data_IF_669138416619
#
_entry.id   IF_669138416619
#
_cell.length_a   1.000
_cell.length_b   1.000
_cell.length_c   1.000
_cell.angle_alpha   90.00
_cell.angle_beta   90.00
_cell.angle_gamma   90.00
#
_symmetry.space_group_name_H-M   'P 1'
#
loop_
_entity.id
_entity.type
_entity.pdbx_description
1 polymer ?
#
# COMPACT_ATOMS: atom_id res chain seq x y z
N UNK A 1 -2.23 -29.83 -15.09
CA UNK A 1 -3.71 -29.85 -15.24
C UNK A 1 -4.48 -29.04 -16.18
N UNK A 2 -5.51 -29.46 -16.87
CA UNK A 2 -5.74 -28.69 -18.46
C UNK A 2 -7.55 -29.10 -18.27
N UNK A 3 -8.41 -27.86 -17.96
CA UNK A 3 -9.43 -27.82 -17.83
C UNK A 3 -10.32 -27.80 -19.83
N UNK A 4 -11.00 -28.67 -19.96
CA UNK A 4 -11.35 -28.75 -21.29
C UNK A 4 -12.85 -28.34 -21.31
N UNK A 5 -13.16 -27.82 -21.98
CA UNK A 5 -14.77 -27.43 -22.08
C UNK A 5 -15.21 -28.12 -23.19
N UNK A 6 -16.41 -28.61 -23.19
CA UNK A 6 -17.45 -29.61 -24.25
C UNK A 6 -18.82 -29.22 -24.07
N UNK A 7 -19.49 -28.65 -25.00
CA UNK A 7 -21.04 -28.52 -25.02
C UNK A 7 -21.47 -28.13 -24.10
N UNK A 8 -20.39 -26.69 -23.61
CA UNK A 8 -21.43 -26.17 -21.82
C UNK A 8 -20.59 -27.10 -20.73
N UNK A 9 -19.99 -28.21 -20.85
CA UNK A 9 -19.74 -28.52 -20.30
C UNK A 9 -17.74 -29.16 -19.86
N UNK A 10 -17.57 -29.05 -18.13
CA UNK A 10 -15.95 -29.25 -18.50
C UNK A 10 -15.34 -30.20 -18.07
N UNK A 11 -14.27 -30.71 -18.34
CA UNK A 11 -13.36 -32.21 -18.06
C UNK A 11 -12.15 -31.87 -17.98
N UNK A 12 -11.72 -32.08 -16.56
CA UNK A 12 -10.14 -32.06 -16.21
C UNK A 12 -9.01 -33.03 -16.73
N UNK A 13 -8.46 -32.48 -17.41
CA UNK A 13 -7.26 -33.62 -17.90
C UNK A 13 -5.89 -33.24 -17.63
N UNK A 14 -4.91 -34.43 -17.06
CA UNK A 14 -3.68 -34.17 -16.64
C UNK A 14 -3.10 -33.52 -17.73
N UNK A 15 -1.84 -32.19 -17.28
CA UNK A 15 -1.08 -32.12 -18.10
C UNK A 15 0.04 -33.03 -18.56
N UNK A 16 0.27 -33.83 -17.75
CA UNK A 16 1.19 -34.70 -17.98
C UNK A 16 0.60 -36.22 -18.28
N UNK A 17 1.65 -36.97 -19.31
CA UNK A 17 0.94 -38.09 -20.22
C UNK A 17 0.60 -39.35 -18.81
N UNK A 18 0.89 -39.31 -17.35
CA UNK A 18 0.71 -39.88 -16.24
C UNK A 18 -0.09 -39.30 -15.07
N UNK A 19 -0.02 -38.11 -15.14
CA UNK A 19 -0.46 -37.90 -14.10
C UNK A 19 -2.03 -37.61 -13.93
N UNK A 20 -2.46 -38.37 -12.56
CA UNK A 20 -4.09 -38.30 -12.52
C UNK A 20 -4.72 -37.06 -11.79
N UNK A 21 -5.85 -36.68 -12.41
CA UNK A 21 -6.46 -35.61 -11.76
C UNK A 21 -7.04 -35.85 -10.17
N UNK A 22 -6.77 -34.63 -9.63
CA UNK A 22 -7.50 -35.06 -7.96
C UNK A 22 -8.71 -35.48 -8.46
N UNK A 23 -9.59 -36.02 -7.02
CA UNK A 23 -10.63 -36.97 -7.01
C UNK A 23 -11.66 -36.44 -7.57
N UNK A 24 -12.10 -34.68 -7.19
CA UNK A 24 -12.86 -33.90 -7.39
C UNK A 24 -13.08 -33.54 -9.16
N UNK A 25 -12.22 -33.44 -9.92
CA UNK A 25 -12.16 -33.27 -11.44
C UNK A 25 -11.58 -34.52 -12.13
N UNK A 26 -11.80 -35.58 -11.30
CA UNK A 26 -11.96 -37.21 -12.06
C UNK A 26 -13.08 -37.51 -12.67
N UNK A 27 -13.90 -36.82 -12.10
CA UNK A 27 -15.51 -36.74 -13.22
C UNK A 27 -15.99 -35.93 -13.92
N UNK A 28 -16.02 -36.67 -15.30
CA UNK A 28 -15.95 -36.05 -16.71
C UNK A 28 -17.44 -35.19 -16.83
N UNK A 29 -17.45 -34.14 -17.21
CA UNK A 29 -18.76 -33.49 -17.71
C UNK A 29 -19.31 -32.56 -16.63
N UNK A 30 -18.59 -32.13 -15.52
CA UNK A 30 -19.08 -31.37 -14.84
C UNK A 30 -19.37 -29.90 -15.20
N UNK A 31 -20.56 -29.39 -14.50
CA UNK A 31 -21.15 -27.97 -15.04
C UNK A 31 -20.80 -26.85 -14.22
N UNK A 32 -20.17 -25.65 -14.56
CA UNK A 32 -19.76 -24.63 -13.38
C UNK A 32 -21.09 -23.91 -13.46
N UNK A 33 -21.60 -23.28 -12.20
CA UNK A 33 -22.85 -22.32 -12.10
C UNK A 33 -21.93 -21.48 -11.91
N UNK A 34 -21.73 -20.21 -12.47
CA UNK A 34 -21.53 -18.48 -11.65
C UNK A 34 -22.38 -17.93 -10.98
N UNK A 35 -22.48 -17.88 -9.98
CA UNK A 35 -23.54 -17.48 -8.89
C UNK A 35 -22.95 -15.62 -8.45
N UNK A 36 -23.64 -14.76 -8.37
CA UNK A 36 -22.76 -13.44 -7.89
C UNK A 36 -23.20 -13.99 -6.01
N UNK A 37 -22.12 -13.60 -5.87
CA UNK A 37 -21.91 -13.82 -4.40
C UNK A 37 -22.45 -12.54 -3.59
N UNK A 38 -23.25 -12.83 -3.04
CA UNK A 38 -24.56 -11.98 -2.07
C UNK A 38 -23.27 -11.44 -0.93
N UNK A 39 -22.45 -12.14 -0.80
CA UNK A 39 -21.59 -11.57 0.44
C UNK A 39 -21.00 -10.23 0.33
N UNK A 40 -20.24 -9.67 -1.10
CA UNK A 40 -19.67 -8.95 -1.40
C UNK A 40 -19.59 -8.30 -2.69
N UNK A 41 -19.19 -7.31 -2.84
CA UNK A 41 -19.33 -6.59 -4.33
C UNK A 41 -17.90 -6.01 -4.92
N UNK A 42 -17.34 -6.65 -6.05
CA UNK A 42 -16.31 -6.08 -6.24
C UNK A 42 -16.60 -4.63 -7.43
N UNK A 43 -15.83 -3.24 -7.47
CA UNK A 43 -16.23 -2.70 -8.03
C UNK A 43 -14.75 -3.00 -9.25
N UNK A 44 -14.69 -1.84 -9.85
CA UNK A 44 -13.69 -1.91 -11.18
C UNK A 44 -12.08 -1.87 -10.85
N UNK A 45 -11.36 -2.54 -10.68
CA UNK A 45 -9.83 -2.53 -10.49
C UNK A 45 -9.31 -2.51 -11.49
N UNK A 46 -8.71 -1.42 -12.12
CA UNK A 46 -8.14 -1.24 -13.66
C UNK A 46 -6.84 -1.46 -13.31
N UNK A 47 -5.70 -1.83 -11.95
CA UNK A 47 -4.37 -1.88 -12.13
C UNK A 47 -3.83 -0.29 -11.88
N UNK A 48 -3.05 -0.38 -12.01
CA UNK A 48 -1.83 1.21 -12.20
C UNK A 48 -2.33 2.13 -13.23
N UNK A 49 -2.40 3.26 -12.54
CA UNK A 49 -2.23 4.32 -13.64
C UNK A 49 -1.15 4.87 -13.79
N UNK A 50 -0.57 4.77 -14.92
CA UNK A 50 0.88 5.22 -15.41
C UNK A 50 0.64 6.87 -15.82
N UNK A 51 -0.08 7.41 -16.14
CA UNK A 51 -0.09 8.82 -16.05
C UNK A 51 -0.55 9.03 -14.72
N UNK A 52 -1.33 9.16 -13.62
CA UNK A 52 -1.84 9.47 -12.39
C UNK A 52 0.46 9.30 -12.09
N UNK A 53 0.31 7.93 -12.33
CA UNK A 53 1.72 7.63 -11.36
C UNK A 53 2.98 8.38 -11.61
N UNK A 54 2.92 8.23 -12.97
CA UNK A 54 3.98 9.89 -12.93
C UNK A 54 3.74 11.42 -13.06
N UNK A 55 2.96 11.58 -12.56
CA UNK A 55 2.51 13.08 -12.21
C UNK A 55 1.90 13.32 -10.77
N UNK A 56 3.31 13.18 -9.84
CA UNK A 56 3.04 13.02 -8.53
C UNK A 56 2.30 14.86 -8.22
N UNK A 57 1.08 14.80 -6.99
CA UNK A 57 0.51 16.07 -7.22
C UNK A 57 1.48 17.18 -6.81
N UNK A 58 0.87 18.47 -7.21
CA UNK A 58 1.30 19.65 -6.88
C UNK A 58 1.35 20.23 -5.75
N UNK A 59 2.24 20.79 -4.43
CA UNK A 59 2.22 21.46 -3.29
C UNK A 59 0.92 22.17 -2.96
N UNK A 60 -0.28 22.43 -4.06
CA UNK A 60 -0.89 23.48 -4.43
C UNK A 60 -2.49 23.67 -3.34
N UNK A 61 -1.60 23.29 -1.58
CA UNK A 61 -2.76 23.50 -1.01
C UNK A 61 -1.94 24.36 0.59
N UNK A 62 -2.87 24.92 1.66
CA UNK A 62 -1.90 25.71 2.58
C UNK A 62 -0.96 24.72 3.23
N UNK A 63 -0.05 25.37 4.07
CA UNK A 63 1.33 24.54 4.96
C UNK A 63 -0.08 24.38 6.07
N UNK A 64 -0.95 25.20 6.27
CA UNK A 64 -1.48 24.72 7.91
C UNK A 64 -2.57 23.50 7.31
N UNK A 65 -2.81 22.68 6.50
CA UNK A 65 -3.73 21.50 6.54
C UNK A 65 -3.15 20.30 7.17
N UNK A 66 -3.47 20.06 7.81
CA UNK A 66 -3.27 18.15 8.10
C UNK A 66 -3.89 17.22 7.93
N UNK A 67 -4.34 16.91 6.87
CA UNK A 67 -4.86 16.27 6.02
C UNK A 67 -4.59 16.41 4.83
N UNK A 68 -2.72 16.08 4.46
CA UNK A 68 -2.67 16.28 2.97
C UNK A 68 -3.45 15.94 2.01
N UNK A 69 -3.52 16.31 0.99
CA UNK A 69 -4.45 15.57 -0.54
C UNK A 69 -3.63 14.25 -0.95
N UNK A 70 -4.40 13.49 -1.35
CA UNK A 70 -3.74 11.92 -1.59
C UNK A 70 -4.46 11.61 -2.94
N UNK A 71 -3.44 10.88 -3.69
CA UNK A 71 -4.02 10.50 -4.99
C UNK A 71 -3.75 9.18 -4.78
N UNK A 72 -5.27 8.44 -5.66
CA UNK A 72 -5.27 6.91 -5.71
C UNK A 72 -4.85 6.59 -7.18
N UNK A 73 -3.46 6.17 -7.46
CA UNK A 73 -2.78 6.31 -8.55
C UNK A 73 -3.03 4.15 -9.11
N UNK A 74 -3.72 3.31 -8.49
CA UNK A 74 -3.88 2.26 -8.62
C UNK A 74 -4.72 1.51 -7.70
N UNK A 75 -5.57 0.46 -8.22
CA UNK A 75 -6.08 0.02 -7.73
C UNK A 75 -6.34 -1.81 -7.73
N UNK A 76 -6.27 -2.89 -7.23
CA UNK A 76 -6.05 -4.24 -7.60
C UNK A 76 -7.07 -5.06 -6.62
N UNK A 77 -7.43 -6.35 -6.52
CA UNK A 77 -8.02 -7.45 -5.62
C UNK A 77 -6.73 -8.38 -5.38
N UNK A 78 -6.79 -8.24 -3.97
CA UNK A 78 -5.74 -9.71 -3.38
C UNK A 78 -6.80 -10.73 -3.21
N UNK A 79 -6.57 -12.05 -3.88
CA UNK A 79 -7.77 -13.19 -2.72
C UNK A 79 -7.13 -12.72 -1.48
N UNK A 80 -8.35 -13.73 -0.77
CA UNK A 80 -7.84 -14.35 1.10
C UNK A 80 -6.67 -14.93 1.26
N UNK A 81 -6.46 -16.07 0.24
CA UNK A 81 -5.37 -17.29 0.60
C UNK A 81 -3.78 -16.58 0.02
N UNK A 82 -3.67 -15.05 0.22
CA UNK A 82 -2.42 -14.44 0.25
C UNK A 82 -2.41 -13.34 1.27
N UNK A 83 -3.65 -13.33 2.27
CA UNK A 83 -3.18 -12.68 3.36
C UNK A 83 -3.85 -13.85 4.67
N UNK A 84 -3.07 -14.01 5.43
CA UNK A 84 -3.38 -14.26 6.63
C UNK A 84 -3.79 -13.39 7.89
N UNK A 85 -4.92 -13.86 8.55
CA UNK A 85 -5.15 -13.16 9.73
C UNK A 85 -5.62 -14.16 11.02
N UNK A 86 -5.57 -13.44 11.72
CA UNK A 86 -5.10 -14.18 13.05
C UNK A 86 -7.07 -14.99 13.10
N UNK A 87 -7.70 -15.91 12.02
CA UNK A 87 -8.76 -16.00 12.21
C UNK A 87 -8.59 -17.34 11.38
N UNK A 88 -10.45 -18.49 11.63
CA UNK A 88 -9.85 -19.74 10.56
C UNK A 88 -9.85 -19.18 9.40
N UNK A 89 -9.27 -20.09 8.24
CA UNK A 89 -9.62 -20.19 7.05
C UNK A 89 -11.05 -20.24 6.42
N UNK A 90 -11.77 -20.68 7.14
CA UNK A 90 -13.45 -20.87 6.73
C UNK A 90 -13.94 -19.05 6.99
N UNK A 91 -13.80 -18.73 8.41
CA UNK A 91 -14.34 -17.42 8.54
C UNK A 91 -13.74 -16.25 7.72
N UNK A 92 -12.44 -16.07 7.42
CA UNK A 92 -11.68 -15.40 6.63
C UNK A 92 -12.25 -15.31 5.15
N UNK A 93 -12.63 -16.88 4.59
CA UNK A 93 -13.05 -16.72 3.40
C UNK A 93 -14.43 -16.42 2.91
N UNK A 94 -15.28 -16.31 4.26
CA UNK A 94 -16.57 -16.19 4.32
C UNK A 94 -16.76 -14.38 4.52
N UNK A 95 -16.00 -14.01 4.75
CA UNK A 95 -15.88 -12.47 5.54
C UNK A 95 -14.88 -11.23 4.39
N UNK A 96 -14.19 -12.32 3.97
CA UNK A 96 -13.34 -11.26 3.37
C UNK A 96 -12.33 -12.15 2.03
N UNK A 97 -13.43 -12.86 1.34
CA UNK A 97 -12.71 -13.35 0.46
C UNK A 97 -11.77 -12.89 -0.74
N UNK A 98 -11.80 -11.11 -0.67
CA UNK A 98 -11.35 -10.71 -1.35
C UNK A 98 -10.46 -9.30 -0.88
N UNK A 99 -9.23 -9.02 -0.52
CA UNK A 99 -8.36 -7.54 -0.18
C UNK A 99 -8.62 -6.53 -1.44
N UNK A 100 -9.28 -5.53 -1.41
CA UNK A 100 -9.04 -4.32 -2.19
C UNK A 100 -7.83 -3.52 -1.86
N UNK A 101 -6.73 -3.79 -2.79
CA UNK A 101 -5.49 -2.67 -2.80
C UNK A 101 -5.44 -1.77 -3.41
N UNK A 102 -5.42 -0.57 -2.70
CA UNK A 102 -5.08 0.50 -3.45
C UNK A 102 -3.63 1.54 -3.38
N UNK A 103 -3.23 1.85 -3.85
CA UNK A 103 -1.77 2.58 -4.39
C UNK A 103 -1.83 4.04 -4.01
N UNK A 104 -1.60 4.76 -3.05
CA UNK A 104 -2.02 6.40 -2.57
C UNK A 104 -0.98 6.78 -3.40
N UNK A 105 -0.62 7.93 -3.41
CA UNK A 105 0.47 8.88 -3.49
C UNK A 105 0.08 10.21 -3.10
N UNK A 106 1.01 10.43 -1.64
CA UNK A 106 1.00 11.50 -0.86
C UNK A 106 2.48 12.39 -0.58
N UNK A 107 1.80 13.63 -0.11
CA UNK A 107 3.28 14.14 0.26
C UNK A 107 2.74 14.66 1.31
N UNK A 108 3.93 13.81 2.46
CA UNK A 108 3.71 14.18 3.61
C UNK A 108 4.83 15.28 4.73
N UNK A 109 3.99 15.91 5.48
CA UNK A 109 5.19 17.19 5.70
C UNK A 109 5.87 16.38 7.07
N UNK A 110 7.40 16.98 6.52
CA UNK A 110 8.41 16.39 7.84
C UNK A 110 8.44 17.56 8.35
N UNK A 111 8.28 18.80 8.24
CA UNK A 111 8.83 19.96 8.57
C UNK A 111 8.18 20.93 9.10
N UNK A 112 7.89 22.03 9.79
CA UNK A 112 6.74 23.32 9.22
C UNK A 112 7.38 24.25 10.49
N UNK A 113 7.67 25.32 9.90
CA UNK A 113 7.96 26.37 11.00
C UNK A 113 7.71 27.72 10.41
N UNK A 114 6.89 28.52 11.42
CA UNK A 114 6.36 29.63 11.11
C UNK A 114 7.25 31.20 11.46
N UNK A 115 6.82 31.91 10.52
CA UNK A 115 7.58 33.53 10.64
C UNK A 115 6.31 34.42 11.26
N UNK A 116 5.71 34.31 12.53
CA UNK A 116 4.46 35.61 12.38
C UNK A 116 4.99 36.72 13.14
N UNK A 117 6.28 36.95 13.64
CA UNK A 117 6.54 38.00 14.13
C UNK A 117 7.66 38.57 13.51
N UNK A 118 8.23 38.33 12.34
CA UNK A 118 9.56 38.98 11.36
C UNK A 118 10.47 38.34 11.80
N UNK A 119 10.52 37.46 13.04
CA UNK A 119 12.58 37.88 13.63
C UNK A 119 13.28 36.42 13.15
N UNK A 120 12.72 35.76 12.21
CA UNK A 120 13.01 34.22 11.70
C UNK A 120 13.75 35.15 10.63
N UNK A 121 14.68 34.58 10.60
CA UNK A 121 16.44 34.63 9.35
C UNK A 121 15.73 34.07 8.10
N UNK A 122 16.05 34.55 6.74
CA UNK A 122 15.86 34.33 6.05
C UNK A 122 15.84 32.86 5.17
N UNK A 123 16.66 32.06 6.51
CA UNK A 123 17.14 30.70 6.57
C UNK A 123 16.10 29.78 7.22
N UNK A 124 16.29 28.30 6.70
CA UNK A 124 14.99 27.59 7.69
C UNK A 124 16.10 26.57 7.45
N UNK A 125 17.00 25.93 8.94
CA UNK A 125 17.43 25.05 8.91
C UNK A 125 16.42 23.62 9.22
N UNK A 126 15.90 22.80 8.28
CA UNK A 126 15.99 21.26 8.51
C UNK A 126 16.44 19.87 8.88
N UNK A 127 16.22 19.78 10.50
CA UNK A 127 16.61 18.57 11.04
C UNK A 127 15.51 17.68 11.14
N UNK A 128 14.98 16.86 10.20
CA UNK A 128 14.22 15.36 10.70
C UNK A 128 14.58 13.97 10.38
N UNK A 129 14.02 13.66 11.24
CA UNK A 129 14.36 11.38 11.11
C UNK A 129 13.14 10.91 9.95
N UNK A 130 13.43 10.25 9.08
CA UNK A 130 11.82 9.42 8.91
C UNK A 130 12.28 7.74 8.44
N UNK A 131 11.40 6.99 8.69
CA UNK A 131 11.31 5.79 8.52
C UNK A 131 11.07 5.18 7.04
N UNK A 132 12.29 4.86 6.29
CA UNK A 132 12.02 4.77 4.64
C UNK A 132 10.86 3.51 4.49
N UNK A 133 10.49 2.46 5.31
CA UNK A 133 9.12 1.76 5.24
C UNK A 133 8.56 1.74 7.05
N UNK A 134 6.98 2.36 6.80
CA UNK A 134 6.04 1.88 7.67
C UNK A 134 5.00 0.71 7.28
N UNK A 135 5.11 0.31 7.99
CA UNK A 135 3.54 -0.38 8.43
C UNK A 135 2.75 -0.43 9.24
N UNK A 136 1.23 -0.62 9.08
CA UNK A 136 -0.02 -0.32 9.99
C UNK A 136 -0.65 -1.32 9.88
N UNK A 137 -1.21 -2.39 10.61
CA UNK A 137 -2.33 -3.10 10.49
C UNK A 137 -3.31 -2.90 11.70
N UNK A 138 -4.89 -2.92 10.69
CA UNK A 138 -5.37 -2.28 11.49
C UNK A 138 -6.02 -1.39 12.02
N UNK A 139 -4.62 -0.12 11.51
CA UNK A 139 -5.05 0.90 11.76
C UNK A 139 -3.85 1.59 12.81
N UNK A 140 -3.37 0.10 13.42
CA UNK A 140 -2.52 0.61 14.54
C UNK A 140 -0.56 0.09 13.85
N UNK A 141 0.34 0.71 14.58
CA UNK A 141 1.84 0.72 14.09
C UNK A 141 1.98 -0.89 14.10
N UNK A 142 2.91 -1.64 13.47
CA UNK A 142 3.16 -3.12 12.89
C UNK A 142 4.80 -3.06 12.58
N UNK A 143 5.53 -3.89 13.03
CA UNK A 143 6.64 -4.75 13.23
C UNK A 143 6.76 -5.72 12.22
N UNK A 144 7.78 -5.84 11.08
CA UNK A 144 8.11 -7.01 10.70
C UNK A 144 8.48 -7.76 11.66
N UNK A 145 7.66 -9.42 11.40
CA UNK A 145 8.20 -10.08 13.06
C UNK A 145 8.56 -11.45 12.18
N UNK A 146 8.33 -11.75 11.21
CA UNK A 146 8.90 -13.25 10.56
C UNK A 146 8.59 -13.36 9.12
N UNK A 147 9.54 -14.29 8.53
CA UNK A 147 9.20 -15.30 7.13
C UNK A 147 8.89 -16.25 7.72
N UNK A 148 7.52 -16.67 7.44
CA UNK A 148 7.12 -18.36 8.01
C UNK A 148 5.93 -18.93 7.02
N UNK A 149 6.46 -19.82 6.69
CA UNK A 149 5.59 -20.57 5.51
C UNK A 149 5.32 -19.90 4.15
N UNK A 150 6.12 -19.05 3.59
CA UNK A 150 6.05 -18.29 2.66
C UNK A 150 5.26 -16.86 2.64
N UNK A 151 4.97 -16.10 3.79
CA UNK A 151 4.07 -15.36 4.42
C UNK A 151 5.24 -14.55 4.83
N UNK A 152 5.27 -13.32 4.60
CA UNK A 152 5.69 -11.91 6.05
C UNK A 152 5.22 -12.19 6.82
N UNK A 153 5.32 -11.72 8.33
CA UNK A 153 4.26 -11.63 8.96
C UNK A 153 4.13 -10.21 9.83
N UNK A 154 3.73 -9.35 10.28
CA UNK A 154 3.76 -8.23 10.44
C UNK A 154 2.98 -7.96 12.00
N UNK A 155 3.67 -7.83 12.74
CA UNK A 155 3.17 -8.05 14.31
C UNK A 155 2.83 -6.71 14.73
N UNK A 156 1.47 -6.11 15.04
CA UNK A 156 1.00 -4.76 15.68
C UNK A 156 1.87 -5.13 16.95
N UNK A 157 2.34 -3.65 17.65
CA UNK A 157 2.99 -2.96 18.20
C UNK A 157 2.68 -2.92 20.03
N UNK A 158 0.94 -2.65 19.66
CA UNK A 158 0.45 -2.16 20.73
C UNK A 158 -0.22 -3.94 21.24
N UNK A 159 -0.81 -4.12 20.49
CA UNK A 159 -1.76 -5.70 20.41
C UNK A 159 -0.83 -6.80 20.77
N UNK A 160 0.15 -7.07 19.98
CA UNK A 160 0.99 -8.08 20.18
C UNK A 160 0.34 -9.43 19.91
N UNK A 161 -0.27 -9.70 20.07
CA UNK A 161 -1.53 -11.05 19.80
C UNK A 161 -2.37 -10.69 18.68
N UNK A 162 -2.26 -9.83 18.25
CA UNK A 162 -2.97 -9.44 16.19
C UNK A 162 -1.57 -9.40 15.56
N UNK A 163 -1.49 -10.43 14.42
CA UNK A 163 -0.26 -10.88 13.76
C UNK A 163 -1.06 -10.92 12.48
N UNK A 164 -0.27 -10.40 11.62
CA UNK A 164 -0.90 -10.34 9.82
C UNK A 164 -0.24 -10.65 8.81
N UNK A 165 -0.40 -12.23 8.38
CA UNK A 165 0.69 -12.36 7.14
C UNK A 165 0.39 -11.63 5.72
N UNK A 166 1.46 -11.32 4.72
CA UNK A 166 0.98 -11.06 3.64
C UNK A 166 2.15 -11.46 2.89
N UNK A 167 1.38 -12.73 1.63
CA UNK A 167 2.30 -13.93 1.02
C UNK A 167 3.82 -13.32 0.47
N UNK A 168 4.96 -13.43 0.47
CA UNK A 168 5.96 -13.19 -0.02
C UNK A 168 5.93 -12.86 -1.47
N UNK A 169 4.94 -13.80 -2.07
CA UNK A 169 4.39 -12.85 -3.69
C UNK A 169 3.98 -11.66 -3.86
N UNK A 170 3.29 -11.49 -3.21
CA UNK A 170 2.61 -10.24 -3.00
C UNK A 170 3.39 -9.08 -2.71
N UNK A 171 4.19 -9.33 -0.97
CA UNK A 171 5.11 -8.32 -0.72
C UNK A 171 6.56 -8.17 -1.39
N UNK A 172 7.13 -9.35 -1.94
CA UNK A 172 7.99 -9.40 -2.67
C UNK A 172 7.67 -8.51 -3.83
N UNK A 173 6.77 -8.29 -4.85
CA UNK A 173 6.20 -7.76 -5.55
C UNK A 173 6.13 -6.49 -5.46
N UNK A 174 5.34 -5.54 -4.45
CA UNK A 174 5.01 -4.66 -3.50
C UNK A 174 6.44 -4.10 -3.74
N UNK A 175 7.94 -4.39 -3.16
CA UNK A 175 8.75 -4.13 -2.54
C UNK A 175 9.67 -3.69 -4.05
N UNK A 176 9.58 -4.50 -5.17
CA UNK A 176 10.00 -4.53 -6.21
C UNK A 176 9.67 -3.66 -7.14
N UNK A 177 8.46 -3.26 -7.12
CA UNK A 177 7.75 -1.79 -7.93
C UNK A 177 8.20 -0.70 -7.20
N UNK A 178 8.50 -0.84 -5.91
CA UNK A 178 8.84 0.52 -5.30
C UNK A 178 10.33 0.38 -5.99
N UNK A 179 11.05 -0.51 -5.18
CA UNK A 179 12.40 -0.88 -5.83
C UNK A 179 13.02 0.35 -7.70
N UNK A 180 12.20 -0.40 -8.05
CA UNK A 180 12.23 0.03 -9.59
C UNK A 180 12.07 1.52 -9.58
N UNK A 181 11.21 2.58 -8.90
CA UNK A 181 11.55 3.77 -8.46
C UNK A 181 12.24 4.97 -7.88
N UNK A 182 13.54 3.77 -7.59
CA UNK A 182 14.58 4.27 -6.58
C UNK A 182 14.31 4.48 -4.82
N UNK A 183 12.87 4.01 -4.80
CA UNK A 183 12.77 3.61 -3.52
C UNK A 183 14.08 2.73 -2.91
N UNK A 184 14.47 2.81 -1.67
CA UNK A 184 15.42 1.87 -0.95
C UNK A 184 15.42 1.71 0.10
N UNK A 185 15.16 0.75 0.63
CA UNK A 185 14.61 0.10 2.29
C UNK A 185 16.41 0.19 3.58
N UNK A 186 16.10 2.21 3.69
CA UNK A 186 17.28 2.64 4.80
C UNK A 186 17.07 2.45 5.91
N UNK A 187 15.85 1.56 6.38
CA UNK A 187 15.48 2.11 7.76
C UNK A 187 15.24 3.30 8.27
N UNK A 188 15.43 4.29 9.67
CA UNK A 188 15.22 5.48 10.04
C UNK A 188 16.73 6.75 9.17
N UNK A 189 16.18 7.17 7.89
CA UNK A 189 17.14 8.15 7.70
C UNK A 189 17.14 9.70 8.14
N UNK A 190 17.89 10.58 7.95
CA UNK A 190 17.79 11.73 8.48
C UNK A 190 17.70 12.99 7.32
N UNK A 191 17.02 14.03 7.52
CA UNK A 191 16.60 14.99 6.45
C UNK A 191 17.09 16.02 6.89
N UNK A 192 18.23 16.42 6.55
CA UNK A 192 19.01 17.94 7.11
C UNK A 192 19.24 18.57 5.42
N UNK A 193 18.27 19.85 5.79
CA UNK A 193 18.55 20.29 4.76
C UNK A 193 18.74 22.28 5.01
N UNK A 194 19.34 22.88 4.37
CA UNK A 194 19.29 24.61 4.52
C UNK A 194 18.40 25.27 3.39
N UNK A 195 17.35 25.75 3.95
CA UNK A 195 16.48 26.28 2.74
C UNK A 195 16.53 27.99 3.01
N UNK A 196 17.01 28.52 2.06
CA UNK A 196 16.88 30.03 1.96
C UNK A 196 16.16 30.35 1.21
N UNK A 197 15.02 31.08 1.64
CA UNK A 197 14.03 32.64 1.21
C UNK A 197 14.48 33.41 0.22
N UNK A 198 13.82 32.74 -0.84
CA UNK A 198 14.40 33.81 -2.41
C UNK A 198 13.85 35.09 -2.23
N UNK A 199 12.93 35.52 -1.90
CA UNK A 199 12.57 36.98 -1.89
C UNK A 199 10.86 37.44 -1.66
N UNK A 200 10.60 38.61 -1.50
CA UNK A 200 9.02 39.14 -1.36
C UNK A 200 8.92 40.41 -0.88
N UNK A 201 8.30 41.37 -0.94
CA UNK A 201 8.76 42.43 -0.14
C UNK A 201 7.59 42.20 1.42
N UNK A 202 6.99 41.03 1.66
CA UNK A 202 6.24 41.08 2.78
C UNK A 202 7.12 40.32 3.25
N UNK A 203 7.96 39.26 3.29
CA UNK A 203 9.00 38.11 3.77
C UNK A 203 8.33 36.97 3.54
N UNK A 204 8.70 36.10 4.18
CA UNK A 204 7.67 34.70 4.51
C UNK A 204 6.96 34.73 5.92
N UNK A 205 5.73 33.64 6.19
CA UNK A 205 5.33 33.91 7.41
C UNK A 205 5.02 32.13 7.45
N UNK A 206 5.00 31.36 6.64
CA UNK A 206 5.25 29.84 6.70
C UNK A 206 6.29 29.18 5.76
N UNK A 207 6.82 28.13 6.37
CA UNK A 207 7.88 27.23 5.68
C UNK A 207 7.17 25.43 5.83
N UNK A 208 7.45 25.13 4.79
CA UNK A 208 6.95 23.27 4.65
C UNK A 208 7.75 22.75 4.15
N UNK A 209 8.16 21.00 4.49
CA UNK A 209 8.90 20.56 4.18
C UNK A 209 7.86 19.44 3.70
N UNK A 210 8.30 18.77 2.79
CA UNK A 210 7.71 17.55 2.54
C UNK A 210 8.19 16.22 1.80
N UNK A 211 8.37 15.26 2.42
CA UNK A 211 8.31 14.02 1.63
C UNK A 211 7.54 13.16 0.68
N UNK A 212 7.84 12.73 -0.37
CA UNK A 212 7.10 12.23 -0.92
C UNK A 212 6.88 10.49 -0.50
N UNK A 213 5.62 10.04 -0.36
CA UNK A 213 4.72 8.62 0.22
C UNK A 213 4.40 7.94 -0.96
N UNK A 214 4.58 6.93 -0.80
CA UNK A 214 3.84 5.66 -1.40
C UNK A 214 3.03 4.59 -1.00
N UNK A 215 1.49 4.92 -0.25
CA UNK A 215 1.10 3.95 0.14
C UNK A 215 -0.19 3.21 -0.25
N UNK A 216 0.65 1.63 -0.36
CA UNK A 216 -0.70 0.47 -0.45
C UNK A 216 -1.46 0.47 0.87
N UNK A 217 -3.24 0.42 0.22
CA UNK A 217 -3.66 0.30 1.65
C UNK A 217 -4.47 -0.89 0.89
N UNK A 218 -4.57 -2.09 2.23
CA UNK A 218 -5.18 -3.15 1.94
C UNK A 218 -6.58 -3.14 2.71
N UNK A 219 -7.48 -3.24 2.31
CA UNK A 219 -9.00 -2.82 2.97
C UNK A 219 -9.89 -4.44 2.58
N UNK A 220 -10.64 -5.00 3.82
CA UNK A 220 -11.50 -5.66 3.61
C UNK A 220 -12.87 -5.65 2.77
N UNK A 221 -13.11 -6.03 2.49
CA UNK A 221 -14.64 -6.34 1.62
C UNK A 221 -15.49 -5.23 2.18
N UNK A 222 -15.66 -5.25 3.86
CA UNK A 222 -16.40 -4.64 4.51
C UNK A 222 -15.57 -3.41 4.74
N UNK A 223 -14.60 -2.77 4.38
CA UNK A 223 -14.29 -1.22 4.13
C UNK A 223 -13.18 -1.27 5.14
N UNK A 224 -12.99 -1.97 5.74
CA UNK A 224 -11.89 -2.29 7.10
C UNK A 224 -10.67 -1.56 6.49
N UNK A 225 -10.05 -1.07 7.53
CA UNK A 225 -8.25 -1.38 7.12
C UNK A 225 -7.63 -2.65 7.22
N UNK A 226 -7.15 -3.68 6.32
CA UNK A 226 -6.20 -4.73 7.31
C UNK A 226 -4.60 -4.18 7.10
N UNK A 227 -4.02 -3.73 6.28
CA UNK A 227 -2.76 -3.27 6.20
C UNK A 227 -2.86 -1.63 5.45
N UNK A 228 -1.70 -0.96 6.02
CA UNK A 228 -0.89 0.11 5.51
C UNK A 228 0.67 -0.12 5.35
N UNK A 229 0.94 0.25 4.29
CA UNK A 229 2.33 0.00 3.72
C UNK A 229 2.52 0.92 3.22
N UNK A 230 3.56 2.38 3.50
CA UNK A 230 3.78 3.19 3.07
C UNK A 230 5.48 3.07 3.21
N UNK A 231 6.04 3.21 1.62
CA UNK A 231 7.26 3.25 1.32
C UNK A 231 7.45 4.83 1.22
N UNK A 232 8.20 4.89 1.94
CA UNK A 232 8.73 6.72 1.96
C UNK A 232 10.01 6.91 0.74
N UNK A 233 9.75 7.79 0.17
CA UNK A 233 10.98 8.31 -1.07
C UNK A 233 11.74 9.53 -0.60
N UNK A 234 13.03 9.22 0.58
CA UNK A 234 13.71 10.12 1.46
C UNK A 234 14.00 11.00 0.02
N UNK A 235 14.60 10.67 -0.93
CA UNK A 235 15.23 11.57 -1.79
C UNK A 235 14.60 12.92 -2.80
N UNK A 236 13.07 12.01 -2.79
CA UNK A 236 11.69 12.76 -3.34
C UNK A 236 11.54 14.07 -2.15
N UNK A 237 12.18 14.60 -1.84
CA UNK A 237 11.68 15.90 -1.11
C UNK A 237 11.51 17.66 -1.66
N UNK A 238 10.49 18.24 -1.05
CA UNK A 238 9.97 19.46 -1.52
C UNK A 238 9.59 20.43 -0.94
N UNK A 239 10.11 21.86 -0.76
CA UNK A 239 9.92 22.92 0.13
C UNK A 239 8.72 23.91 -0.65
N UNK A 240 8.26 24.55 0.36
CA UNK A 240 7.18 25.44 -0.02
C UNK A 240 7.66 26.45 1.15
N UNK A 241 7.30 28.08 0.67
CA UNK A 241 6.90 29.21 1.45
C UNK A 241 5.48 29.96 1.32
N UNK A 242 4.98 30.47 2.26
CA UNK A 242 3.97 31.26 2.19
C UNK A 242 4.06 32.27 3.12
#
# INVERSE_FOLDING_TARGET
MEIVPKKGKFTAKSAAPDGFAPWLFRKKYWRVYATQPENYSLSDALGLDIALRSRPLKLDFPITVEDTPKSTIGKWYCPFFFVKENRSFKEQMSNAMFYEISLEQIWEQLYAKGNFYGDCANVVEVNSSVQSKRVTVNGEAAVEAADVDGFMWFANVVSRRESFGLSLAVWNRMRLEQSREGWVDAGEERVERVEEFGGGLNGWKRFGCYVFVKRYVFKRMDGSLAFAFDFVHNRKIRTKWE
#
